data_IF_381187714736
#
_entry.id   IF_381187714736
#
_cell.length_a   1.000
_cell.length_b   1.000
_cell.length_c   1.000
_cell.angle_alpha   90.00
_cell.angle_beta   90.00
_cell.angle_gamma   90.00
#
_symmetry.space_group_name_H-M   'P 1'
#
loop_
_entity.id
_entity.type
_entity.pdbx_description
1 polymer ?
#
# COMPACT_ATOMS: atom_id res chain seq x y z
N UNK A 1 19.50 -6.35 -1.52
CA UNK A 1 18.21 -6.70 -2.91
C UNK A 1 17.63 -8.47 -2.44
N UNK A 2 16.86 -8.39 -2.31
CA UNK A 2 16.05 -9.52 -2.31
C UNK A 2 14.99 -10.01 -3.31
N UNK A 3 15.42 -11.30 -3.90
CA UNK A 3 14.39 -12.13 -4.81
C UNK A 3 13.83 -12.85 -4.43
N UNK A 4 12.37 -13.12 -5.65
CA UNK A 4 11.62 -14.23 -4.64
C UNK A 4 10.90 -14.51 -5.91
N UNK A 5 10.58 -16.02 -6.27
CA UNK A 5 9.60 -16.41 -7.18
C UNK A 5 8.40 -17.14 -6.85
N UNK A 6 7.07 -16.63 -7.20
CA UNK A 6 5.79 -16.77 -6.76
C UNK A 6 4.80 -16.39 -8.30
N UNK A 7 3.79 -17.14 -7.52
CA UNK A 7 2.36 -17.59 -8.74
C UNK A 7 1.42 -16.93 -8.46
N UNK A 8 0.92 -16.08 -9.51
CA UNK A 8 -0.29 -15.37 -8.71
C UNK A 8 -1.68 -16.07 -10.11
N UNK A 9 -3.17 -15.82 -9.68
CA UNK A 9 -4.22 -16.17 -10.33
C UNK A 9 -5.09 -14.75 -11.05
N UNK A 10 -5.59 -14.87 -11.76
CA UNK A 10 -6.99 -13.97 -12.49
C UNK A 10 -8.36 -13.46 -11.31
N UNK A 11 -8.96 -14.60 -10.66
CA UNK A 11 -10.13 -13.90 -9.79
C UNK A 11 -9.63 -13.97 -8.42
N UNK A 12 -9.78 -12.96 -7.57
CA UNK A 12 -8.96 -12.50 -6.79
C UNK A 12 -7.17 -12.73 -6.51
N UNK A 13 -6.77 -12.01 -6.69
CA UNK A 13 -5.07 -12.39 -6.77
C UNK A 13 -4.49 -13.13 -6.05
N UNK A 14 -4.65 -14.48 -5.59
CA UNK A 14 -3.99 -15.36 -4.79
C UNK A 14 -2.44 -15.23 -5.18
N UNK A 15 -1.47 -16.11 -4.07
CA UNK A 15 -0.49 -16.03 -4.38
C UNK A 15 0.45 -16.89 -3.34
N UNK A 16 1.63 -17.62 -3.63
CA UNK A 16 2.39 -18.64 -2.91
C UNK A 16 3.17 -17.83 -2.48
N UNK A 17 3.66 -16.41 -1.89
CA UNK A 17 4.36 -15.92 -1.12
C UNK A 17 3.99 -15.67 0.52
N UNK A 18 5.15 -16.70 1.65
CA UNK A 18 4.62 -16.72 2.65
C UNK A 18 4.86 -15.13 3.42
N UNK A 19 5.58 -14.53 2.60
CA UNK A 19 5.71 -12.84 3.11
C UNK A 19 4.55 -12.12 4.31
N UNK A 20 4.51 -11.99 5.55
CA UNK A 20 3.89 -11.31 6.24
C UNK A 20 2.63 -10.63 5.37
N UNK A 21 3.01 -9.45 4.62
CA UNK A 21 2.30 -8.38 4.09
C UNK A 21 1.53 -9.75 3.12
N UNK A 22 1.76 -10.15 3.27
CA UNK A 22 0.84 -11.38 1.55
C UNK A 22 -0.45 -11.89 2.68
N UNK A 23 -0.03 -12.49 3.74
CA UNK A 23 -0.49 -13.52 4.62
C UNK A 23 -1.62 -12.84 5.39
N UNK A 24 -0.60 -11.48 6.16
CA UNK A 24 -2.15 -10.56 6.90
C UNK A 24 -2.69 -9.88 5.83
N UNK A 25 -2.67 -9.84 4.78
CA UNK A 25 -3.89 -9.01 4.07
C UNK A 25 -4.80 -10.66 3.26
N UNK A 26 -4.61 -11.63 4.01
CA UNK A 26 -5.23 -12.73 3.46
C UNK A 26 -5.06 -13.32 1.85
N UNK A 27 -3.90 -12.55 1.22
CA UNK A 27 -3.70 -13.22 0.01
C UNK A 27 -3.07 -14.25 -0.30
N UNK A 28 -3.11 -15.27 0.65
CA UNK A 28 -1.80 -16.40 0.40
C UNK A 28 -2.85 -17.57 0.31
N UNK A 29 -2.51 -18.38 -0.52
CA UNK A 29 -3.24 -19.70 -1.02
C UNK A 29 -1.91 -20.48 -1.31
N UNK A 30 -1.99 -22.29 -1.26
CA UNK A 30 -1.39 -22.78 -1.72
C UNK A 30 -1.41 -22.83 -3.41
N UNK A 31 -0.18 -23.75 -3.93
CA UNK A 31 -0.05 -24.16 -5.50
C UNK A 31 -1.43 -24.55 -6.11
N UNK A 32 -1.65 -25.49 -5.67
CA UNK A 32 -2.53 -26.50 -5.93
C UNK A 32 -4.12 -26.02 -5.91
N UNK A 33 -3.76 -25.04 -5.12
CA UNK A 33 -5.42 -24.35 -4.99
C UNK A 33 -5.28 -23.18 -6.29
N UNK A 34 -4.23 -22.80 -6.30
CA UNK A 34 -4.58 -21.52 -7.60
C UNK A 34 -4.66 -22.30 -8.89
N UNK A 35 -5.29 -21.32 -10.00
CA UNK A 35 -5.71 -21.79 -10.71
C UNK A 35 -5.35 -20.68 -11.89
N UNK A 36 -5.08 -20.63 -13.91
CA UNK A 36 -4.61 -20.22 -14.15
C UNK A 36 -2.89 -19.25 -14.01
N UNK A 37 -2.25 -20.09 -13.24
CA UNK A 37 -0.99 -19.31 -12.82
C UNK A 37 -0.19 -18.77 -13.36
N UNK A 38 0.38 -17.63 -13.05
CA UNK A 38 1.26 -17.15 -13.73
C UNK A 38 2.84 -17.19 -12.96
N UNK A 39 4.07 -17.27 -13.00
CA UNK A 39 4.90 -16.92 -12.20
C UNK A 39 5.62 -15.51 -12.55
N UNK A 40 5.77 -14.81 -11.50
CA UNK A 40 6.65 -13.70 -11.26
C UNK A 40 7.70 -13.61 -9.99
N UNK A 41 8.73 -13.15 -10.52
CA UNK A 41 9.96 -12.97 -9.82
C UNK A 41 9.74 -11.33 -9.44
N UNK A 42 9.63 -11.32 -7.92
CA UNK A 42 9.35 -9.66 -7.30
C UNK A 42 10.87 -9.52 -6.73
N UNK A 43 11.20 -8.23 -6.98
CA UNK A 43 12.99 -7.79 -6.76
C UNK A 43 12.30 -6.43 -5.94
N UNK A 44 12.91 -5.77 -4.93
CA UNK A 44 12.73 -5.07 -4.01
C UNK A 44 14.42 -4.47 -3.89
N UNK A 45 14.61 -2.89 -4.15
CA UNK A 45 15.70 -2.16 -3.97
C UNK A 45 15.44 -0.95 -2.93
N UNK A 46 15.96 -0.66 -2.33
CA UNK A 46 15.94 0.51 -1.53
C UNK A 46 16.55 1.58 -1.68
N UNK A 47 16.04 2.39 -2.66
CA UNK A 47 17.29 3.76 -2.84
C UNK A 47 16.20 4.88 -1.82
N UNK A 48 16.91 5.81 -2.00
CA UNK A 48 16.55 7.36 -0.82
C UNK A 48 17.04 6.76 0.90
N UNK A 49 18.11 6.10 0.91
CA UNK A 49 18.33 5.69 2.28
C UNK A 49 18.71 6.80 3.15
N UNK A 50 19.49 8.39 2.72
CA UNK A 50 19.85 9.63 3.19
C UNK A 50 18.64 9.66 3.87
N UNK A 51 17.65 9.58 3.74
CA UNK A 51 15.78 9.95 4.51
C UNK A 51 16.40 9.38 6.24
N UNK A 52 16.76 7.79 6.10
CA UNK A 52 16.73 7.74 7.37
C UNK A 52 17.44 7.77 8.37
N UNK A 53 19.13 7.60 7.13
CA UNK A 53 20.36 8.19 7.65
C UNK A 53 21.06 8.61 6.61
N UNK A 54 21.68 10.38 7.27
CA UNK A 54 22.16 11.24 6.24
C UNK A 54 23.33 10.86 6.04
N UNK A 55 24.18 9.80 6.61
CA UNK A 55 25.34 9.36 5.99
C UNK A 55 24.94 8.39 4.59
N UNK A 56 24.30 7.62 4.70
CA UNK A 56 23.70 6.63 3.87
C UNK A 56 23.93 6.90 2.69
N UNK A 57 24.24 6.26 1.14
CA UNK A 57 24.03 6.93 -0.08
C UNK A 57 23.92 5.36 -0.59
N UNK A 58 22.63 5.82 -1.43
CA UNK A 58 22.09 5.11 -2.93
C UNK A 58 23.65 4.29 -3.56
N UNK A 59 23.71 2.98 -4.16
CA UNK A 59 24.31 2.64 -5.13
C UNK A 59 23.78 2.00 -5.94
N UNK A 60 23.95 3.26 -7.06
CA UNK A 60 23.11 3.26 -8.48
C UNK A 60 23.72 2.51 -9.59
N UNK A 61 25.15 2.15 -9.14
CA UNK A 61 26.07 1.15 -9.96
C UNK A 61 25.67 -0.30 -9.79
N UNK A 62 25.38 -1.06 -8.67
CA UNK A 62 24.46 -2.03 -8.30
C UNK A 62 23.50 -1.94 -8.14
N UNK A 63 22.70 -0.99 -8.59
CA UNK A 63 21.17 -0.73 -8.86
C UNK A 63 21.32 -1.54 -10.65
N UNK A 64 22.18 -0.28 -10.95
CA UNK A 64 22.23 -0.83 -12.74
C UNK A 64 22.60 -1.96 -12.76
N UNK A 65 23.36 -2.49 -12.16
CA UNK A 65 24.14 -4.02 -12.46
C UNK A 65 22.85 -5.02 -12.10
N UNK A 66 21.81 -4.46 -11.06
CA UNK A 66 20.93 -5.48 -10.86
C UNK A 66 19.79 -5.37 -11.97
N UNK A 67 19.29 -4.07 -12.62
CA UNK A 67 18.23 -4.16 -13.45
C UNK A 67 18.74 -4.86 -14.63
N UNK A 68 20.10 -4.62 -14.93
CA UNK A 68 20.26 -5.36 -16.06
C UNK A 68 20.59 -7.00 -16.07
N UNK A 69 19.93 -7.04 -15.31
CA UNK A 69 20.07 -8.91 -15.34
C UNK A 69 18.71 -9.80 -15.74
N UNK A 70 17.65 -8.51 -15.59
CA UNK A 70 16.30 -8.87 -15.60
C UNK A 70 15.46 -7.93 -17.04
N UNK A 71 16.49 -6.47 -16.86
CA UNK A 71 16.02 -5.75 -18.61
C UNK A 71 17.04 -5.40 -19.63
N UNK A 72 17.26 -6.75 -20.50
CA UNK A 72 18.48 -6.72 -21.25
C UNK A 72 18.50 -5.40 -22.15
N UNK A 73 19.55 -5.10 -22.34
CA UNK A 73 19.99 -3.93 -22.98
C UNK A 73 19.66 -3.49 -24.62
N UNK A 74 18.68 -4.07 -25.08
CA UNK A 74 17.80 -3.67 -26.35
C UNK A 74 16.36 -5.17 -26.51
N UNK A 75 15.96 -3.97 -26.80
CA UNK A 75 14.33 -4.26 -27.44
C UNK A 75 13.35 -4.72 -26.37
N UNK A 76 13.56 -4.79 -24.36
CA UNK A 76 13.18 -5.15 -23.79
C UNK A 76 12.01 -4.17 -23.30
N UNK A 77 10.53 -4.04 -23.93
CA UNK A 77 9.35 -3.49 -23.39
C UNK A 77 9.57 -3.69 -21.88
N UNK A 78 9.49 -2.36 -21.32
CA UNK A 78 8.76 -2.47 -19.77
C UNK A 78 8.05 -1.03 -19.68
N UNK A 79 7.34 -1.28 -18.52
CA UNK A 79 6.42 -0.26 -18.02
C UNK A 79 7.05 0.33 -16.83
N UNK A 80 7.09 1.61 -16.44
CA UNK A 80 7.88 2.33 -15.45
C UNK A 80 6.78 2.80 -14.54
N UNK A 81 6.13 2.19 -13.35
CA UNK A 81 5.10 3.09 -12.33
C UNK A 81 5.96 3.56 -11.33
N UNK A 82 5.56 4.92 -11.42
CA UNK A 82 5.78 5.61 -10.56
C UNK A 82 4.51 6.25 -9.55
N UNK A 83 4.72 5.51 -8.22
CA UNK A 83 4.17 6.18 -7.28
C UNK A 83 4.06 7.62 -6.55
N UNK A 84 3.42 8.34 -6.18
CA UNK A 84 4.20 9.89 -5.52
C UNK A 84 4.37 9.48 -4.41
N UNK A 85 3.68 8.78 -3.98
CA UNK A 85 3.86 8.72 -2.24
C UNK A 85 5.19 8.16 -2.11
N UNK A 86 6.24 7.49 -2.96
CA UNK A 86 7.72 7.23 -2.52
C UNK A 86 8.42 8.40 -2.13
N UNK A 87 7.86 9.76 -2.29
CA UNK A 87 8.53 10.89 -2.12
C UNK A 87 8.06 11.44 -1.30
N UNK A 88 7.25 11.55 -0.66
CA UNK A 88 6.55 11.78 0.45
C UNK A 88 4.95 10.80 0.76
N UNK A 89 4.98 10.16 1.92
CA UNK A 89 3.95 9.28 2.20
C UNK A 89 3.77 9.73 3.25
N UNK A 90 2.04 9.72 3.55
CA UNK A 90 1.24 9.78 4.86
C UNK A 90 -0.06 9.01 5.29
N UNK A 91 0.03 8.44 6.06
CA UNK A 91 -0.70 7.60 6.65
C UNK A 91 -2.18 8.22 7.23
N UNK A 92 -3.30 8.49 6.04
CA UNK A 92 -4.66 9.12 6.13
C UNK A 92 -5.32 8.71 7.93
N UNK A 93 -5.10 7.52 8.07
CA UNK A 93 -5.81 6.78 9.04
C UNK A 93 -5.19 7.54 10.56
N UNK A 94 -3.96 7.97 10.45
CA UNK A 94 -3.77 8.76 11.39
C UNK A 94 -4.82 9.65 12.48
N UNK A 95 -4.75 10.36 11.66
CA UNK A 95 -5.66 11.36 12.15
C UNK A 95 -7.67 11.17 11.80
N UNK A 96 -7.57 9.85 11.66
CA UNK A 96 -9.37 9.85 11.53
C UNK A 96 -9.50 9.80 12.91
N UNK A 97 -10.75 10.71 12.81
CA UNK A 97 -11.54 9.73 14.34
C UNK A 97 -10.50 10.74 15.37
N UNK A 98 -9.88 11.25 15.70
CA UNK A 98 -8.73 11.46 16.35
C UNK A 98 -9.20 12.12 17.87
N UNK A 99 -10.57 12.41 18.25
CA UNK A 99 -11.26 12.77 19.76
C UNK A 99 -11.45 11.63 20.35
N UNK A 100 -11.14 10.48 19.94
CA UNK A 100 -11.24 8.92 20.73
C UNK A 100 -9.53 7.74 20.58
N UNK A 101 -8.97 8.57 19.79
CA UNK A 101 -8.09 8.37 19.40
C UNK A 101 -7.72 6.67 18.88
N UNK A 102 -8.91 6.54 17.77
CA UNK A 102 -9.48 5.75 17.22
C UNK A 102 -7.99 4.28 16.24
N UNK A 103 -7.28 5.07 15.92
CA UNK A 103 -6.30 4.31 14.95
C UNK A 103 -5.50 3.68 16.21
N UNK A 104 -5.60 3.63 17.03
CA UNK A 104 -4.88 2.43 18.24
C UNK A 104 -5.58 1.89 18.80
N UNK A 105 -6.94 2.07 18.84
CA UNK A 105 -8.31 1.59 19.39
C UNK A 105 -8.19 0.26 18.67
N UNK A 106 -8.05 0.58 16.78
CA UNK A 106 -8.09 -1.04 16.01
C UNK A 106 -6.89 -1.92 16.28
N UNK A 107 -5.66 -1.58 16.75
CA UNK A 107 -4.54 -2.58 16.38
C UNK A 107 -4.95 -3.75 17.31
N UNK A 108 -5.13 -3.84 18.76
CA UNK A 108 -5.40 -5.14 19.38
C UNK A 108 -6.76 -5.71 18.53
N UNK A 109 -7.38 -5.30 17.92
CA UNK A 109 -8.87 -6.03 17.06
C UNK A 109 -8.32 -6.22 15.84
N UNK A 110 -7.56 -6.08 15.07
CA UNK A 110 -7.00 -6.21 13.67
C UNK A 110 -5.32 -6.96 13.90
N UNK A 111 -5.28 -7.15 15.08
CA UNK A 111 -3.68 -7.35 15.21
C UNK A 111 -3.55 -9.19 14.45
N UNK A 112 -2.42 -9.07 13.86
CA UNK A 112 -2.09 -10.49 12.93
C UNK A 112 -1.00 -10.93 13.89
N UNK A 113 -1.23 -11.74 14.04
CA UNK A 113 0.34 -13.10 14.35
C UNK A 113 1.09 -13.87 13.17
N UNK A 114 2.42 -13.86 13.55
CA UNK A 114 2.81 -14.08 12.18
C UNK A 114 3.00 -15.75 12.84
N UNK A 115 2.99 -16.57 11.34
CA UNK A 115 2.92 -18.11 11.79
C UNK A 115 4.61 -17.89 12.08
N UNK A 116 5.01 -19.20 13.14
CA UNK A 116 6.44 -19.81 13.38
C UNK A 116 7.16 -19.69 12.05
N UNK A 117 6.70 -20.94 11.32
CA UNK A 117 7.08 -21.60 10.37
C UNK A 117 6.41 -21.01 8.80
N UNK A 118 7.29 -20.75 7.76
CA UNK A 118 7.19 -20.82 6.71
C UNK A 118 6.58 -21.80 5.40
N UNK A 119 6.22 -22.74 6.33
CA UNK A 119 5.98 -24.07 5.71
C UNK A 119 4.37 -24.05 5.10
N UNK A 120 3.90 -24.28 3.78
CA UNK A 120 3.15 -24.03 3.58
C UNK A 120 0.97 -24.73 4.00
N UNK A 121 1.43 -25.09 4.86
CA UNK A 121 0.22 -25.72 6.10
C UNK A 121 0.15 -25.20 6.95
N UNK A 122 1.14 -23.98 7.61
CA UNK A 122 1.31 -23.66 8.61
C UNK A 122 0.95 -22.26 8.32
N UNK A 123 1.16 -21.65 6.73
CA UNK A 123 0.75 -20.35 6.58
C UNK A 123 -0.63 -20.61 6.21
N UNK A 124 -1.16 -21.80 5.88
CA UNK A 124 -2.41 -21.28 5.20
C UNK A 124 -3.02 -21.45 6.25
N UNK A 125 -3.29 -22.27 7.41
CA UNK A 125 -3.61 -22.28 8.53
C UNK A 125 -4.19 -20.55 9.29
N UNK A 126 -3.15 -20.11 9.01
CA UNK A 126 -2.43 -18.40 9.36
C UNK A 126 -3.48 -17.51 8.81
N UNK A 127 -3.49 -17.96 7.42
CA UNK A 127 -3.98 -17.24 6.46
C UNK A 127 -5.60 -17.65 6.72
N UNK A 128 -6.42 -18.58 6.92
CA UNK A 128 -7.96 -19.07 7.43
C UNK A 128 -7.92 -18.58 8.41
N UNK A 129 -7.06 -18.48 9.33
CA UNK A 129 -7.56 -17.90 10.61
C UNK A 129 -7.93 -15.84 10.37
N UNK A 130 -6.65 -15.46 10.02
CA UNK A 130 -6.89 -14.30 9.57
C UNK A 130 -7.84 -13.91 8.52
N UNK A 131 -8.57 -14.69 7.63
CA UNK A 131 -9.67 -14.64 6.71
C UNK A 131 -10.99 -14.44 7.54
N UNK A 132 -10.92 -15.82 8.43
CA UNK A 132 -12.07 -15.69 9.67
C UNK A 132 -12.10 -14.37 10.62
N UNK A 133 -11.30 -13.46 11.36
CA UNK A 133 -11.40 -12.73 11.36
C UNK A 133 -11.80 -11.73 10.96
N UNK A 134 -10.74 -11.49 9.32
CA UNK A 134 -11.45 -10.12 8.79
C UNK A 134 -12.59 -10.03 8.16
N UNK A 135 -13.46 -11.49 8.24
CA UNK A 135 -14.91 -11.80 7.64
C UNK A 135 -15.61 -11.29 8.65
N UNK A 136 -15.03 -11.88 9.91
CA UNK A 136 -16.41 -11.01 10.80
C UNK A 136 -16.82 -9.85 11.42
N UNK A 137 -15.35 -9.03 11.15
CA UNK A 137 -14.92 -7.54 11.18
C UNK A 137 -15.76 -6.75 10.17
N UNK A 138 -15.60 -7.32 8.74
CA UNK A 138 -16.47 -6.64 7.80
C UNK A 138 -17.93 -7.12 7.84
N UNK A 139 -18.37 -8.10 8.21
CA UNK A 139 -19.75 -8.15 8.53
C UNK A 139 -20.34 -7.10 9.61
N UNK A 140 -19.37 -6.40 10.79
CA UNK A 140 -19.67 -5.86 11.98
C UNK A 140 -19.58 -4.79 11.54
N UNK A 141 -19.02 -4.03 10.99
CA UNK A 141 -18.88 -2.48 9.91
C UNK A 141 -19.54 -2.08 8.67
N UNK A 142 -19.91 -3.52 8.29
CA UNK A 142 -21.14 -3.24 6.95
C UNK A 142 -22.50 -3.03 7.68
N UNK A 143 -22.55 -4.04 8.82
CA UNK A 143 -24.19 -3.89 9.01
C UNK A 143 -23.99 -2.81 10.17
N UNK A 144 -22.84 -1.99 10.57
CA UNK A 144 -23.07 -0.49 11.33
C UNK A 144 -23.00 0.46 10.38
N UNK A 145 -22.71 0.24 9.04
CA UNK A 145 -22.73 1.34 7.99
C UNK A 145 -24.11 1.21 7.04
N UNK A 146 -25.03 0.36 7.49
CA UNK A 146 -25.91 0.04 6.50
C UNK A 146 -27.26 0.47 7.78
N UNK A 147 -26.97 0.09 9.21
CA UNK A 147 -28.04 -0.20 9.83
C UNK A 147 -27.59 1.60 11.26
N UNK A 148 -26.41 1.73 11.53
CA UNK A 148 -25.72 2.80 12.13
C UNK A 148 -26.06 2.27 13.68
N UNK A 149 -26.22 0.96 14.14
CA UNK A 149 -26.50 0.03 14.99
C UNK A 149 -26.23 -1.07 15.03
N UNK A 150 -25.54 -1.54 16.16
CA UNK A 150 -25.39 -3.01 16.31
C UNK A 150 -26.41 -3.61 16.70
N UNK A 151 -27.80 -3.24 16.67
CA UNK A 151 -28.80 -4.02 17.84
C UNK A 151 -29.24 -4.42 16.41
N UNK A 152 -30.04 -5.40 16.81
CA UNK A 152 -30.56 -6.81 15.95
C UNK A 152 -29.47 -7.54 15.06
N UNK A 153 -28.01 -7.13 15.16
CA UNK A 153 -27.38 -7.95 14.46
C UNK A 153 -27.26 -9.45 14.97
N UNK A 154 -27.23 -10.73 13.42
CA UNK A 154 -27.39 -12.19 13.99
C UNK A 154 -26.09 -12.73 13.92
N UNK A 155 -25.29 -12.15 13.53
CA UNK A 155 -23.50 -12.95 13.17
C UNK A 155 -22.83 -13.21 14.62
N UNK A 156 -22.36 -13.39 14.02
CA UNK A 156 -20.84 -14.21 15.37
C UNK A 156 -20.68 -12.75 15.81
N UNK A 157 -20.71 -13.48 17.58
CA UNK A 157 -20.61 -12.25 18.40
C UNK A 157 -19.48 -13.04 19.42
N UNK A 158 -18.74 -13.06 18.54
CA UNK A 158 -16.92 -13.00 19.50
C UNK A 158 -16.53 -12.05 20.59
N UNK A 159 -15.06 -12.04 20.66
CA UNK A 159 -14.48 -11.26 21.48
C UNK A 159 -14.19 -9.90 20.60
N UNK A 160 -14.46 -10.11 19.35
CA UNK A 160 -14.32 -9.08 18.61
C UNK A 160 -15.65 -7.71 18.42
N UNK A 161 -16.96 -8.81 18.49
CA UNK A 161 -18.19 -8.36 18.61
C UNK A 161 -18.06 -7.11 19.98
N UNK A 162 -17.56 -7.45 20.54
CA UNK A 162 -17.79 -6.94 22.28
C UNK A 162 -16.31 -5.50 22.00
N UNK A 163 -15.78 -5.82 21.28
CA UNK A 163 -14.08 -4.53 20.91
C UNK A 163 -15.32 -3.73 19.90
N UNK A 164 -15.78 -4.16 19.03
CA UNK A 164 -16.46 -2.90 17.88
C UNK A 164 -17.72 -2.59 18.51
N UNK A 165 -18.37 -3.24 19.58
CA UNK A 165 -19.69 -2.97 20.38
C UNK A 165 -18.80 -1.09 21.42
N UNK A 166 -17.46 -1.31 21.87
CA UNK A 166 -16.94 -0.04 22.48
C UNK A 166 -16.14 0.57 21.69
N UNK A 167 -16.17 0.45 20.30
CA UNK A 167 -15.64 1.26 19.40
C UNK A 167 -16.96 2.50 18.89
N UNK A 168 -17.42 1.54 18.66
CA UNK A 168 -19.24 2.19 18.29
C UNK A 168 -19.96 3.10 19.41
N UNK A 169 -20.04 2.54 20.81
CA UNK A 169 -20.08 3.87 22.13
C UNK A 169 -19.40 5.00 21.85
N UNK A 170 -17.79 4.48 21.68
CA UNK A 170 -17.04 5.71 21.69
C UNK A 170 -17.52 6.46 20.88
N UNK A 171 -17.48 6.39 19.55
CA UNK A 171 -17.87 7.10 18.20
C UNK A 171 -19.27 7.87 18.15
N UNK A 172 -19.82 6.86 18.96
CA UNK A 172 -21.28 7.81 18.79
C UNK A 172 -21.39 8.53 20.04
N UNK A 173 -20.34 8.75 21.01
CA UNK A 173 -20.60 9.86 21.94
C UNK A 173 -19.78 10.82 21.34
N UNK A 174 -18.75 11.08 20.83
CA UNK A 174 -17.61 12.04 20.40
C UNK A 174 -18.16 13.01 18.84
N UNK A 175 -18.69 11.63 18.00
CA UNK A 175 -19.06 12.36 16.70
C UNK A 175 -20.35 11.83 16.61
N UNK A 176 -21.11 13.09 15.19
CA UNK A 176 -22.69 12.72 15.03
C UNK A 176 -22.38 11.53 13.93
N UNK A 177 -23.82 10.65 14.30
CA UNK A 177 -23.52 9.67 13.30
C UNK A 177 -23.65 9.58 12.01
N UNK A 178 -23.74 10.56 11.31
CA UNK A 178 -24.11 11.20 9.69
C UNK A 178 -22.52 11.55 9.59
N UNK A 179 -21.13 11.98 10.80
CA UNK A 179 -19.73 11.91 10.65
C UNK A 179 -19.26 10.32 10.11
N UNK A 180 -19.67 9.62 10.97
CA UNK A 180 -19.28 8.19 11.13
C UNK A 180 -19.64 7.50 9.86
N UNK A 181 -18.19 7.39 9.04
CA UNK A 181 -18.44 6.31 7.69
C UNK A 181 -17.49 4.84 8.36
N UNK A 182 -18.36 4.26 8.66
CA UNK A 182 -18.16 2.74 9.16
C UNK A 182 -16.97 1.75 7.94
N UNK A 183 -17.13 2.01 6.93
CA UNK A 183 -15.91 1.16 6.36
C UNK A 183 -14.47 1.64 6.14
N UNK A 184 -14.86 3.39 5.69
CA UNK A 184 -13.45 3.89 6.14
C UNK A 184 -12.56 3.19 7.77
N UNK A 185 -13.33 3.27 8.84
CA UNK A 185 -12.83 2.64 10.00
C UNK A 185 -12.54 0.87 9.59
N UNK A 186 -13.33 0.76 9.19
CA UNK A 186 -12.69 -1.16 8.76
C UNK A 186 -11.32 -0.77 8.10
N UNK A 187 -11.29 -0.41 6.57
CA UNK A 187 -10.34 -0.07 5.83
C UNK A 187 -9.24 0.23 6.82
N UNK A 188 -8.90 1.45 7.76
CA UNK A 188 -7.86 1.95 8.43
C UNK A 188 -7.79 0.53 9.12
N UNK A 189 -8.37 -0.08 9.75
CA UNK A 189 -8.11 -1.10 10.54
C UNK A 189 -7.37 -2.29 10.23
N UNK A 190 -7.87 -2.72 8.76
CA UNK A 190 -7.09 -3.64 8.33
C UNK A 190 -5.83 -3.20 7.99
N UNK A 191 -5.27 -2.35 8.13
CA UNK A 191 -3.82 -1.77 8.42
C UNK A 191 -3.05 -1.76 9.47
N UNK A 192 -3.74 -2.03 10.28
CA UNK A 192 -3.12 -2.41 11.79
C UNK A 192 -2.72 -3.38 12.19
N UNK A 193 -2.03 -4.65 11.10
CA UNK A 193 -1.99 -5.93 11.61
C UNK A 193 -0.84 -6.15 12.15
N UNK A 194 0.21 -6.57 11.73
CA UNK A 194 1.46 -6.85 12.28
C UNK A 194 2.74 -5.68 11.86
N UNK A 195 2.27 -4.52 10.83
CA UNK A 195 3.10 -3.24 10.82
C UNK A 195 2.14 -2.18 10.52
N UNK A 196 2.89 -1.33 10.86
CA UNK A 196 2.42 0.32 10.33
C UNK A 196 2.08 0.57 9.63
N UNK A 197 0.78 1.12 8.66
CA UNK A 197 1.57 2.33 7.35
C UNK A 197 2.55 2.80 7.14
N UNK A 198 3.31 3.38 6.49
CA UNK A 198 4.24 4.36 6.28
C UNK A 198 3.95 5.19 6.20
N UNK A 199 4.58 6.35 6.54
CA UNK A 199 4.39 7.77 7.27
C UNK A 199 5.86 8.27 7.51
N UNK A 200 5.63 9.01 6.25
CA UNK A 200 7.17 9.77 6.34
C UNK A 200 6.65 11.27 5.21
N UNK A 201 6.11 12.51 5.97
CA UNK A 201 5.96 13.73 5.30
C UNK A 201 7.82 14.21 5.03
N UNK A 202 7.74 14.45 3.95
CA UNK A 202 9.41 14.76 3.57
C UNK A 202 9.21 15.90 3.88
N UNK A 203 10.48 16.98 3.91
CA UNK A 203 10.97 17.95 4.11
C UNK A 203 11.48 18.60 2.69
N UNK A 204 11.13 20.03 2.65
CA UNK A 204 11.13 20.80 1.11
C UNK A 204 12.78 20.30 0.57
N UNK A 205 13.43 20.57 1.45
CA UNK A 205 14.97 20.10 0.84
C UNK A 205 15.39 18.65 0.64
N UNK A 206 14.74 18.13 1.67
CA UNK A 206 14.98 16.18 1.21
C UNK A 206 13.99 15.84 0.17
N UNK A 207 13.28 16.55 0.00
CA UNK A 207 12.08 16.23 -1.65
C UNK A 207 12.64 16.46 -3.03
N UNK A 208 13.22 17.90 -2.64
CA UNK A 208 14.49 18.06 -3.90
C UNK A 208 15.20 17.08 -4.34
N UNK A 209 16.30 16.72 -2.94
CA UNK A 209 17.47 15.73 -2.82
C UNK A 209 16.78 14.31 -3.61
N UNK A 210 15.18 13.96 -3.01
CA UNK A 210 14.57 12.77 -3.48
C UNK A 210 14.60 12.69 -5.01
N UNK A 211 13.87 13.82 -5.75
CA UNK A 211 13.23 14.24 -7.17
C UNK A 211 14.72 14.19 -8.08
N UNK A 212 15.61 15.44 -7.73
CA UNK A 212 16.20 15.50 -8.28
C UNK A 212 18.00 14.80 -8.57
N UNK A 213 17.94 14.20 -7.12
CA UNK A 213 19.01 13.17 -6.72
C UNK A 213 18.72 12.01 -7.47
N UNK A 214 17.78 12.05 -6.44
CA UNK A 214 17.68 10.16 -6.21
C UNK A 214 16.97 9.09 -7.50
N UNK A 215 16.00 10.33 -7.66
CA UNK A 215 15.21 9.71 -8.81
C UNK A 215 15.43 9.64 -10.51
N UNK A 216 16.47 10.89 -10.40
CA UNK A 216 17.35 11.33 -11.37
C UNK A 216 18.19 9.87 -12.01
N UNK A 217 18.78 9.75 -10.90
CA UNK A 217 20.49 9.04 -11.03
C UNK A 217 19.78 7.48 -10.75
N UNK A 218 18.26 7.15 -10.42
CA UNK A 218 17.70 5.90 -10.68
C UNK A 218 17.37 6.00 -12.16
N UNK A 219 16.77 6.55 -13.02
CA UNK A 219 16.53 7.15 -14.06
C UNK A 219 17.61 6.32 -15.46
N UNK A 220 18.54 7.36 -14.89
CA UNK A 220 20.09 6.97 -15.12
C UNK A 220 20.88 5.44 -15.18
N UNK A 221 20.75 4.94 -13.99
CA UNK A 221 20.60 3.50 -13.49
C UNK A 221 19.75 2.52 -14.73
N UNK A 222 18.65 2.85 -14.94
CA UNK A 222 17.91 2.06 -16.24
C UNK A 222 18.80 1.58 -17.31
N UNK A 223 18.78 0.42 -17.80
CA UNK A 223 19.41 -0.33 -18.64
C UNK A 223 19.31 0.71 -20.21
N UNK A 224 17.86 0.71 -20.35
CA UNK A 224 17.18 1.22 -21.78
C UNK A 224 16.15 1.83 -20.64
N UNK A 225 15.36 2.87 -22.10
CA UNK A 225 14.31 3.52 -21.38
C UNK A 225 13.24 3.09 -21.74
N UNK A 226 12.23 3.13 -20.53
CA UNK A 226 10.41 2.52 -20.36
C UNK A 226 9.98 2.76 -21.64
N UNK A 227 8.86 1.96 -22.10
CA UNK A 227 8.38 2.09 -23.04
C UNK A 227 6.92 2.99 -22.67
N UNK A 228 6.13 2.64 -21.50
CA UNK A 228 5.60 3.41 -21.06
C UNK A 228 5.75 3.96 -19.72
N UNK A 229 5.21 5.23 -18.97
CA UNK A 229 5.30 5.83 -17.43
C UNK A 229 4.20 6.06 -17.54
N UNK A 230 3.60 4.92 -15.81
CA UNK A 230 2.66 5.43 -15.52
C UNK A 230 3.01 5.72 -14.25
N UNK A 231 2.31 6.81 -13.73
CA UNK A 231 2.31 7.41 -12.56
C UNK A 231 0.83 7.57 -11.44
N UNK A 232 0.97 6.83 -10.37
CA UNK A 232 0.19 7.13 -9.65
C UNK A 232 0.55 8.07 -8.50
N UNK A 233 -0.69 9.20 -8.07
CA UNK A 233 -0.82 10.42 -8.10
C UNK A 233 -1.09 10.05 -6.34
N UNK A 234 -1.98 9.36 -5.85
CA UNK A 234 -2.13 9.24 -4.48
C UNK A 234 -2.56 10.26 -3.84
N UNK A 235 -3.64 11.40 -4.47
CA UNK A 235 -4.07 12.52 -4.26
C UNK A 235 -5.24 12.12 -3.04
N UNK A 236 -6.21 11.34 -4.00
CA UNK A 236 -7.66 11.52 -3.12
C UNK A 236 -7.60 10.61 -1.85
N UNK A 237 -6.80 9.73 -1.97
CA UNK A 237 -6.76 9.18 -0.54
C UNK A 237 -5.72 9.14 0.45
N UNK A 238 -5.61 10.70 0.05
CA UNK A 238 -4.61 11.25 1.04
C UNK A 238 -3.05 10.45 1.47
N UNK A 239 -3.04 9.46 1.04
CA UNK A 239 -1.47 8.81 0.87
C UNK A 239 -0.06 9.50 0.70
N UNK A 240 -0.57 10.39 -0.84
CA UNK A 240 0.77 11.57 -0.77
C UNK A 240 -0.12 12.63 -0.61
N UNK A 241 0.72 13.40 0.37
CA UNK A 241 0.12 14.79 0.87
C UNK A 241 -0.25 15.83 -0.27
N UNK A 242 -1.30 16.35 0.36
CA UNK A 242 -1.68 17.02 -1.51
C UNK A 242 -1.40 18.33 -1.03
N UNK A 243 -0.60 18.86 0.06
CA UNK A 243 0.15 20.22 -0.04
C UNK A 243 1.30 19.79 -0.88
N UNK A 244 2.00 18.58 -1.20
CA UNK A 244 2.78 18.52 -1.99
C UNK A 244 3.09 17.71 -3.16
N UNK A 245 1.58 17.02 -3.39
CA UNK A 245 1.52 15.81 -5.01
C UNK A 245 1.72 16.89 -5.99
N UNK A 246 1.34 18.15 -6.18
CA UNK A 246 1.90 18.88 -7.19
C UNK A 246 3.09 19.24 -7.66
N UNK A 247 4.07 19.98 -6.70
CA UNK A 247 5.41 20.11 -6.16
C UNK A 247 5.84 18.99 -7.39
N UNK A 248 5.82 17.55 -6.46
CA UNK A 248 6.16 16.30 -6.24
C UNK A 248 6.17 16.00 -8.51
N UNK A 249 4.79 15.62 -8.42
CA UNK A 249 4.10 15.34 -9.89
C UNK A 249 5.16 16.80 -11.22
N UNK A 250 5.12 17.42 -10.89
CA UNK A 250 5.86 18.48 -11.39
C UNK A 250 7.27 18.37 -11.59
N UNK A 251 7.83 18.21 -10.44
CA UNK A 251 9.49 17.36 -10.04
C UNK A 251 9.79 16.14 -10.99
N UNK A 252 8.82 14.99 -10.95
CA UNK A 252 8.94 13.62 -11.29
C UNK A 252 8.81 13.97 -12.97
N UNK A 253 7.67 14.80 -13.73
CA UNK A 253 7.39 14.87 -14.96
C UNK A 253 9.04 15.66 -15.30
N UNK A 254 9.57 16.48 -14.91
CA UNK A 254 10.55 17.28 -15.14
C UNK A 254 12.12 16.96 -15.56
N UNK A 255 11.77 15.38 -14.67
CA UNK A 255 13.32 14.36 -14.67
C UNK A 255 13.00 13.59 -15.54
N UNK A 256 11.65 12.73 -16.15
CA UNK A 256 10.96 11.73 -16.78
C UNK A 256 11.77 12.90 -18.14
N UNK A 257 11.00 13.92 -18.16
CA UNK A 257 11.38 14.86 -20.08
C UNK A 257 12.91 15.24 -20.04
N UNK A 258 13.63 15.20 -18.99
CA UNK A 258 15.32 15.48 -18.93
C UNK A 258 16.00 14.16 -19.77
N UNK A 259 15.26 13.01 -18.85
CA UNK A 259 15.63 11.36 -19.94
C UNK A 259 15.11 11.23 -20.74
N UNK A 260 13.96 11.08 -20.84
CA UNK A 260 13.08 10.87 -21.98
C UNK A 260 12.68 11.28 -23.15
N UNK A 261 13.03 12.41 -23.49
CA UNK A 261 12.86 13.66 -24.22
C UNK A 261 11.39 14.15 -24.56
N UNK A 262 10.79 14.64 -25.49
CA UNK A 262 9.89 14.88 -25.78
C UNK A 262 9.06 13.60 -25.53
N UNK A 263 7.71 14.00 -25.08
CA UNK A 263 6.90 12.89 -23.81
C UNK A 263 5.57 13.15 -24.40
N UNK A 264 4.89 12.78 -24.52
CA UNK A 264 3.18 12.58 -24.55
C UNK A 264 2.95 12.33 -23.00
N UNK A 265 1.85 13.42 -22.77
CA UNK A 265 1.43 13.22 -21.19
C UNK A 265 0.42 13.91 -21.09
N UNK A 266 -0.98 12.71 -20.79
CA UNK A 266 -1.97 12.30 -20.02
C UNK A 266 -2.23 12.25 -18.94
N UNK A 267 -3.00 13.14 -18.60
CA UNK A 267 -3.65 13.73 -17.30
C UNK A 267 -5.19 13.73 -17.23
N UNK A 268 -5.37 12.00 -17.14
CA UNK A 268 -6.31 11.29 -16.92
C UNK A 268 -7.39 11.67 -16.15
N UNK A 269 -6.95 12.24 -15.10
CA UNK A 269 -7.86 12.79 -13.96
C UNK A 269 -8.46 14.07 -13.94
N UNK A 270 -7.95 14.58 -15.08
CA UNK A 270 -8.55 16.34 -15.43
C UNK A 270 -9.85 15.75 -16.36
N UNK A 271 -9.83 14.83 -16.86
CA UNK A 271 -10.80 14.42 -17.86
C UNK A 271 -11.89 14.08 -17.09
N UNK A 272 -11.35 13.28 -15.97
CA UNK A 272 -12.89 13.15 -14.89
C UNK A 272 -13.70 14.45 -14.18
N UNK A 273 -12.90 15.12 -13.87
CA UNK A 273 -13.61 16.55 -13.31
C UNK A 273 -14.61 17.23 -14.21
N UNK A 274 -15.01 17.22 -15.51
CA UNK A 274 -15.85 17.97 -16.24
C UNK A 274 -17.01 17.13 -16.43
N UNK A 275 -17.37 15.80 -15.33
CA UNK A 275 -18.79 15.12 -16.00
C UNK A 275 -19.66 15.70 -14.38
N UNK A 276 -19.00 16.71 -13.35
CA UNK A 276 -19.76 17.06 -12.51
C UNK A 276 -20.63 17.96 -12.33
#
# INVERSE_FOLDING_TARGET
MESSTRWLTHQASRLTCPEPYFVSEGLYSTLEELENTREVTLHVMTIGGFIEDPAKKDDFTAVSSALRQYLPERDTPFILDVDLDFFSTKNPFKTLYSRINLYDKLSPIYAFNRPDSTDPESVKEATAARNEQLTELQNLFDYLEEHRSLQGYEGEKSARYEAVELIYRELTSAYKQSEIDWKIIHDAGCTRDDTDLPHHVTTPNDLDRLINGTFRSFLTALPVPPTIVTIARSSDDDYCPSENVDQIQIGVLDELRQYLGEVDVQLAYEDEEEVH
#
